data_IF_987810364986
#
_entry.id   IF_987810364986
#
_cell.length_a   1.000
_cell.length_b   1.000
_cell.length_c   1.000
_cell.angle_alpha   90.00
_cell.angle_beta   90.00
_cell.angle_gamma   90.00
#
_symmetry.space_group_name_H-M   'P 1'
#
loop_
_entity.id
_entity.type
_entity.pdbx_description
1 polymer ?
#
# COMPACT_ATOMS: atom_id res chain seq x y z
N UNK A 1 -26.10 10.95 11.99
CA UNK A 1 -26.04 11.22 10.46
C UNK A 1 -24.41 11.47 9.86
N UNK A 2 -23.50 10.68 9.64
CA UNK A 2 -22.03 11.20 9.20
C UNK A 2 -22.03 12.00 8.38
N UNK A 3 -21.59 13.38 8.20
CA UNK A 3 -21.02 14.28 7.61
C UNK A 3 -20.57 13.71 6.57
N UNK A 4 -21.14 13.28 5.36
CA UNK A 4 -19.93 12.89 4.15
C UNK A 4 -18.88 14.07 3.60
N UNK A 5 -17.87 13.81 4.43
CA UNK A 5 -17.07 15.37 3.75
C UNK A 5 -16.82 14.88 1.95
N UNK A 6 -16.60 15.91 1.92
CA UNK A 6 -16.00 16.07 0.43
C UNK A 6 -14.90 15.37 0.11
N UNK A 7 -14.51 15.24 -1.23
CA UNK A 7 -13.01 14.39 -1.83
C UNK A 7 -11.80 15.46 -0.92
N UNK A 8 -12.08 16.53 -1.48
CA UNK A 8 -11.30 18.02 -0.75
C UNK A 8 -10.68 18.20 0.66
N UNK A 9 -11.88 17.90 1.43
CA UNK A 9 -12.11 18.10 2.65
C UNK A 9 -11.43 16.82 3.46
N UNK A 10 -11.47 15.53 2.67
CA UNK A 10 -11.07 14.12 2.89
C UNK A 10 -9.63 14.18 3.06
N UNK A 11 -9.37 14.90 2.09
CA UNK A 11 -7.62 15.34 1.61
C UNK A 11 -7.08 16.23 2.51
N UNK A 12 -7.43 16.86 2.87
CA UNK A 12 -7.16 18.53 4.02
C UNK A 12 -7.05 17.50 5.46
N UNK A 13 -8.05 17.11 5.55
CA UNK A 13 -7.78 16.12 6.82
C UNK A 13 -6.90 15.13 7.38
N UNK A 14 -6.74 14.26 6.16
CA UNK A 14 -5.86 12.92 6.17
C UNK A 14 -4.06 13.64 6.77
N UNK A 15 -3.89 15.16 5.64
CA UNK A 15 -2.73 16.16 6.11
C UNK A 15 -2.48 16.59 7.61
N UNK A 16 -3.92 16.37 8.17
CA UNK A 16 -3.48 16.93 9.57
C UNK A 16 -3.90 15.72 10.71
N UNK A 17 -3.67 14.68 10.13
CA UNK A 17 -3.45 13.60 10.96
C UNK A 17 -2.79 13.47 11.92
N UNK A 18 -2.72 12.95 13.32
CA UNK A 18 -1.00 12.89 13.75
C UNK A 18 -0.10 12.44 13.34
N UNK A 19 -0.63 10.86 12.95
CA UNK A 19 0.74 10.05 11.79
C UNK A 19 1.21 10.87 10.92
N UNK A 20 0.53 12.09 10.06
CA UNK A 20 1.78 12.85 8.69
C UNK A 20 2.13 13.59 9.80
N UNK A 21 1.71 14.23 10.37
CA UNK A 21 2.41 15.45 11.22
C UNK A 21 3.61 15.06 11.79
N UNK A 22 3.57 13.59 12.63
CA UNK A 22 4.96 13.28 13.44
C UNK A 22 5.85 12.68 12.42
N UNK A 23 5.51 11.92 11.24
CA UNK A 23 5.98 11.46 10.20
C UNK A 23 7.24 12.68 9.37
N UNK A 24 6.50 13.89 8.99
CA UNK A 24 6.78 15.38 8.62
C UNK A 24 7.94 15.53 9.24
N UNK A 25 7.78 15.84 10.56
CA UNK A 25 8.11 16.84 10.94
C UNK A 25 9.46 16.16 11.47
N UNK A 26 9.69 14.62 11.76
CA UNK A 26 11.10 13.92 11.59
C UNK A 26 11.83 13.93 10.65
N UNK A 27 11.26 13.69 9.66
CA UNK A 27 11.97 13.84 8.21
C UNK A 27 13.00 15.29 8.19
N UNK A 28 11.62 16.39 8.44
CA UNK A 28 12.42 17.50 8.70
C UNK A 28 13.48 17.66 9.66
N UNK A 29 13.69 17.11 10.78
CA UNK A 29 14.03 16.91 11.70
C UNK A 29 15.88 15.95 11.00
N UNK A 30 15.75 14.92 10.42
CA UNK A 30 16.73 14.16 9.63
C UNK A 30 17.57 15.43 8.71
N UNK A 31 16.40 16.17 8.23
CA UNK A 31 17.00 17.13 6.99
C UNK A 31 17.64 18.65 7.84
N UNK A 32 17.18 18.86 8.84
CA UNK A 32 17.94 19.79 9.48
C UNK A 32 19.49 19.31 10.11
N UNK A 33 19.35 17.97 10.70
CA UNK A 33 20.60 17.56 10.82
C UNK A 33 21.85 16.96 9.74
N UNK A 34 21.38 16.55 8.64
CA UNK A 34 21.98 16.86 7.30
C UNK A 34 22.18 18.07 6.97
N UNK A 35 22.18 19.02 7.34
CA UNK A 35 22.36 20.32 6.61
C UNK A 35 23.20 21.17 7.92
N UNK A 36 23.33 20.62 8.85
CA UNK A 36 24.33 20.92 10.05
C UNK A 36 25.60 20.13 9.67
N UNK A 37 25.34 18.74 9.05
CA UNK A 37 26.86 18.50 8.84
C UNK A 37 27.68 18.65 7.53
N UNK A 38 26.80 19.17 6.54
CA UNK A 38 27.25 19.92 5.34
C UNK A 38 28.16 21.05 5.53
N UNK A 39 28.46 22.16 6.39
CA UNK A 39 29.28 22.56 6.84
C UNK A 39 30.43 22.38 7.07
N UNK A 40 30.88 21.32 6.84
CA UNK A 40 32.26 21.35 6.89
C UNK A 40 32.54 20.77 5.41
N UNK A 41 33.85 21.40 4.68
CA UNK A 41 34.32 21.84 3.52
C UNK A 41 34.17 20.02 2.69
N UNK A 42 33.58 19.25 2.76
CA UNK A 42 34.23 17.61 1.84
C UNK A 42 33.44 17.93 0.81
N UNK A 43 34.10 17.82 -0.34
CA UNK A 43 33.75 17.54 -1.88
C UNK A 43 33.50 16.36 -2.21
N UNK A 44 32.42 15.73 -1.90
CA UNK A 44 31.33 14.91 -2.40
C UNK A 44 29.73 14.92 -2.43
N UNK A 45 28.98 14.49 -3.18
CA UNK A 45 27.94 14.70 -3.45
C UNK A 45 27.33 13.61 -2.78
N UNK A 46 27.26 13.54 -1.68
CA UNK A 46 26.36 12.78 -0.66
C UNK A 46 24.75 12.55 -1.19
N UNK A 47 24.00 11.55 -1.55
CA UNK A 47 22.75 11.35 -2.18
C UNK A 47 22.31 11.97 -0.63
N UNK A 48 20.92 13.01 -0.90
CA UNK A 48 20.12 13.06 0.34
C UNK A 48 19.53 11.83 0.56
N UNK A 49 19.54 11.53 1.74
CA UNK A 49 19.30 10.07 2.30
C UNK A 49 17.94 10.26 3.65
N UNK A 50 16.58 10.31 2.95
CA UNK A 50 15.24 10.80 3.68
C UNK A 50 15.27 9.05 3.88
N UNK A 51 15.18 8.69 5.40
CA UNK A 51 15.37 7.33 5.60
C UNK A 51 13.64 7.08 6.18
N UNK A 52 12.15 6.95 5.04
CA UNK A 52 11.44 6.82 5.35
C UNK A 52 11.17 4.92 5.99
N UNK A 53 12.02 4.55 5.77
CA UNK A 53 12.29 2.95 6.17
C UNK A 53 12.15 2.80 7.39
N UNK A 54 12.66 4.02 8.43
CA UNK A 54 12.62 3.68 9.78
C UNK A 54 11.02 3.66 10.48
N UNK A 55 10.49 4.60 9.68
CA UNK A 55 9.05 4.92 9.88
C UNK A 55 7.99 3.48 9.22
N UNK A 56 8.69 2.41 8.34
CA UNK A 56 8.12 1.41 7.95
C UNK A 56 7.61 0.27 9.15
N UNK A 57 6.49 -0.07 9.03
CA UNK A 57 5.88 -1.31 9.93
C UNK A 57 6.63 -2.20 9.65
N UNK A 58 7.56 -2.93 10.70
CA UNK A 58 8.56 -3.94 10.84
C UNK A 58 7.92 -5.61 10.86
N UNK A 59 7.09 -5.89 10.09
CA UNK A 59 5.77 -6.76 9.20
C UNK A 59 7.19 -6.58 7.70
N UNK A 60 8.54 -6.86 7.88
CA UNK A 60 9.60 -7.44 6.62
C UNK A 60 9.30 -8.76 5.80
N UNK A 61 9.26 -9.25 4.96
CA UNK A 61 8.77 -10.46 4.32
C UNK A 61 9.41 -11.24 4.86
N UNK A 62 10.97 -10.86 4.82
CA UNK A 62 12.24 -11.53 5.94
C UNK A 62 11.56 -12.37 7.73
N UNK A 63 10.82 -11.38 8.05
CA UNK A 63 9.85 -11.52 9.76
C UNK A 63 8.77 -12.06 9.52
N UNK A 64 8.58 -12.41 8.24
CA UNK A 64 6.85 -13.02 7.81
C UNK A 64 7.17 -14.54 7.70
N UNK A 65 8.46 -14.63 7.15
CA UNK A 65 9.23 -15.90 7.02
C UNK A 65 8.86 -17.22 8.10
N UNK A 66 9.36 -16.39 9.62
CA UNK A 66 9.73 -16.83 10.74
C UNK A 66 7.92 -16.89 11.36
N UNK A 67 6.88 -16.66 10.49
CA UNK A 67 5.46 -16.23 11.75
C UNK A 67 5.22 -17.14 10.85
N UNK A 68 5.07 -17.79 9.73
CA UNK A 68 4.27 -18.53 8.68
C UNK A 68 4.56 -20.14 9.35
N UNK A 69 5.63 -20.03 9.92
CA UNK A 69 5.74 -21.63 10.54
C UNK A 69 4.35 -22.01 11.66
N UNK A 70 3.11 -21.91 10.89
CA UNK A 70 1.62 -22.07 11.68
C UNK A 70 0.59 -21.58 11.81
N UNK A 71 0.98 -20.48 10.80
CA UNK A 71 -0.11 -19.62 10.41
C UNK A 71 -0.68 -20.02 8.75
N UNK A 72 -2.17 -20.38 8.33
CA UNK A 72 -2.97 -20.16 6.90
C UNK A 72 -2.37 -18.72 6.33
N UNK A 73 -1.24 -17.97 6.16
CA UNK A 73 -1.04 -16.99 5.42
C UNK A 73 -0.98 -17.27 3.70
N UNK A 74 -2.32 -16.69 3.22
CA UNK A 74 -2.18 -16.85 1.65
C UNK A 74 -1.41 -16.49 0.92
N UNK A 75 -0.84 -17.19 0.00
CA UNK A 75 0.74 -16.15 -0.69
C UNK A 75 0.59 -15.59 -1.51
N UNK A 76 -0.67 -14.96 -2.02
CA UNK A 76 -0.94 -13.60 -2.04
C UNK A 76 -0.60 -12.43 -1.30
N UNK A 77 -1.12 -12.83 -0.14
CA UNK A 77 -0.91 -11.75 0.77
C UNK A 77 1.03 -11.11 0.90
N UNK A 78 1.25 -12.60 0.77
CA UNK A 78 2.97 -12.26 0.86
C UNK A 78 2.96 -11.47 -0.32
N UNK A 79 3.06 -12.13 -1.33
CA UNK A 79 3.35 -10.80 -2.27
C UNK A 79 2.53 -9.71 -3.13
N UNK A 80 1.69 -9.16 -2.00
CA UNK A 80 1.00 -7.93 -1.88
C UNK A 80 2.06 -7.42 -0.61
N UNK A 81 2.69 -8.18 0.17
CA UNK A 81 3.41 -7.49 1.53
C UNK A 81 4.80 -7.29 0.64
N UNK A 82 5.42 -7.79 -0.33
CA UNK A 82 6.79 -7.68 -1.02
C UNK A 82 5.99 -6.32 -1.76
N UNK A 83 5.08 -6.28 -2.73
CA UNK A 83 4.95 -5.42 -3.84
C UNK A 83 4.96 -3.89 -2.69
N UNK A 84 4.06 -4.02 -1.57
CA UNK A 84 3.70 -2.94 -0.96
C UNK A 84 5.34 -2.40 -0.35
N UNK A 85 6.16 -3.30 -0.05
CA UNK A 85 7.57 -2.49 0.58
C UNK A 85 8.26 -2.29 -0.28
N UNK A 86 8.28 -2.80 -1.91
CA UNK A 86 8.79 -2.02 -3.38
C UNK A 86 8.06 -0.75 -3.34
N UNK A 87 7.29 -0.58 -2.91
CA UNK A 87 6.21 0.65 -3.17
C UNK A 87 6.79 1.55 -2.26
N UNK A 88 6.92 1.37 -0.83
CA UNK A 88 7.47 2.29 0.17
C UNK A 88 8.95 2.78 -0.40
N UNK A 89 10.13 1.89 -0.93
CA UNK A 89 10.79 2.14 -1.61
C UNK A 89 10.97 2.90 -2.44
N UNK A 90 10.27 2.94 -3.56
CA UNK A 90 10.12 4.26 -4.67
C UNK A 90 9.61 5.26 -3.88
N UNK A 91 8.47 5.40 -2.70
CA UNK A 91 8.15 6.71 -1.89
C UNK A 91 9.37 7.51 -1.46
N UNK A 92 10.31 6.71 -0.81
CA UNK A 92 11.74 6.99 -0.46
C UNK A 92 12.50 8.02 -1.85
N UNK A 93 12.57 6.99 -2.54
CA UNK A 93 13.41 7.52 -3.97
C UNK A 93 12.90 8.74 -4.17
N UNK A 94 11.66 9.06 -4.25
CA UNK A 94 10.97 10.50 -5.06
C UNK A 94 10.95 11.11 -4.10
N UNK A 95 10.74 10.96 -2.49
CA UNK A 95 10.95 12.29 -1.77
C UNK A 95 12.45 12.53 -1.90
N UNK A 96 13.58 11.72 -1.97
CA UNK A 96 14.82 12.22 -1.82
C UNK A 96 14.88 13.11 -3.56
N UNK A 97 14.47 12.83 -4.59
CA UNK A 97 14.24 13.70 -5.83
C UNK A 97 13.58 15.09 -5.43
N UNK A 98 12.59 14.94 -4.48
CA UNK A 98 12.18 16.14 -4.36
C UNK A 98 12.90 16.89 -3.54
N UNK A 99 13.71 16.74 -2.83
CA UNK A 99 14.29 17.29 -1.73
C UNK A 99 15.46 17.79 -2.75
N UNK A 100 16.10 16.74 -3.80
CA UNK A 100 16.87 17.73 -4.40
C UNK A 100 16.67 18.76 -5.71
N UNK A 101 15.51 18.07 -5.84
CA UNK A 101 15.00 19.90 -6.55
C UNK A 101 14.82 20.86 -6.27
N UNK A 102 14.31 20.89 -5.29
CA UNK A 102 13.89 21.87 -3.94
C UNK A 102 15.27 22.50 -3.94
N UNK A 103 15.78 21.84 -3.25
CA UNK A 103 17.87 22.34 -3.49
C UNK A 103 18.23 22.56 -4.92
N UNK A 104 17.95 22.25 -6.09
CA UNK A 104 18.49 22.86 -7.53
C UNK A 104 17.78 23.91 -7.76
N UNK A 105 16.76 23.78 -7.24
CA UNK A 105 15.66 25.81 -7.49
C UNK A 105 16.37 26.64 -6.73
N UNK A 106 17.28 26.46 -5.15
CA UNK A 106 17.51 27.64 -4.86
C UNK A 106 18.61 28.30 -5.28
N UNK A 107 19.17 27.79 -6.19
CA UNK A 107 20.20 28.51 -7.26
C UNK A 107 19.47 29.58 -8.07
N UNK A 108 18.01 28.93 -8.59
CA UNK A 108 17.69 30.26 -9.37
C UNK A 108 16.70 31.09 -8.28
N UNK A 109 16.27 30.77 -7.70
CA UNK A 109 15.98 31.77 -6.08
C UNK A 109 17.05 32.72 -5.88
N UNK A 110 18.13 32.07 -6.00
CA UNK A 110 19.77 33.79 -5.74
C UNK A 110 19.49 33.81 -6.88
N UNK A 111 19.68 33.49 -7.95
CA UNK A 111 19.88 34.17 -9.53
C UNK A 111 18.79 35.40 -9.32
N UNK A 112 17.68 35.09 -9.35
CA UNK A 112 16.48 36.09 -9.36
C UNK A 112 16.63 37.10 -7.99
N UNK A 113 17.47 37.47 -6.74
CA UNK A 113 17.73 37.94 -5.94
C UNK A 113 19.00 38.84 -5.76
N UNK A 114 19.60 38.40 -7.06
CA UNK A 114 21.46 38.90 -7.19
C UNK A 114 21.35 40.33 -8.01
N UNK A 115 21.94 41.04 -7.52
CA UNK A 115 21.89 42.71 -8.47
C UNK A 115 22.60 42.94 -9.50
N UNK A 116 23.57 42.14 -9.48
CA UNK A 116 24.95 42.01 -10.72
C UNK A 116 24.48 40.85 -11.77
N UNK A 117 24.22 41.43 -12.84
CA UNK A 117 24.22 40.25 -14.11
C UNK A 117 25.11 39.38 -14.11
N UNK A 118 26.69 39.70 -13.94
CA UNK A 118 27.43 38.45 -13.96
C UNK A 118 27.45 37.22 -13.49
N UNK A 119 26.63 37.38 -11.94
CA UNK A 119 26.58 36.72 -10.76
C UNK A 119 25.38 36.20 -11.76
N UNK A 120 24.54 36.38 -11.52
CA UNK A 120 23.45 35.99 -12.31
C UNK A 120 23.57 35.09 -13.42
N UNK A 121 24.29 35.27 -14.55
CA UNK A 121 24.10 34.13 -15.23
C UNK A 121 25.65 32.79 -14.75
N UNK A 122 26.51 33.37 -14.04
CA UNK A 122 27.01 32.23 -13.36
C UNK A 122 25.82 31.34 -12.42
N UNK A 123 25.27 31.69 -12.00
CA UNK A 123 24.01 30.39 -10.82
C UNK A 123 23.15 29.87 -11.63
N UNK A 124 22.80 30.68 -13.47
CA UNK A 124 22.32 30.19 -13.88
C UNK A 124 22.55 29.03 -15.28
N UNK A 125 24.01 29.23 -15.37
CA UNK A 125 24.77 28.33 -15.84
C UNK A 125 25.23 26.88 -14.91
N UNK A 126 25.17 27.33 -13.39
CA UNK A 126 25.11 26.37 -12.83
C UNK A 126 24.16 25.31 -12.69
N UNK A 127 22.88 26.08 -12.85
CA UNK A 127 21.99 25.41 -12.78
C UNK A 127 21.22 24.44 -13.96
N UNK A 128 22.00 25.49 -14.93
CA UNK A 128 21.87 24.48 -16.55
C UNK A 128 22.46 23.25 -16.30
N UNK A 129 23.72 22.85 -15.73
CA UNK A 129 24.27 21.83 -15.98
C UNK A 129 23.83 20.78 -15.24
N UNK A 130 22.77 21.05 -13.79
CA UNK A 130 22.79 20.16 -13.44
C UNK A 130 21.62 18.62 -13.79
N UNK A 131 21.58 17.66 -13.41
CA UNK A 131 20.39 16.66 -13.92
C UNK A 131 19.33 16.73 -13.03
N UNK A 132 18.26 16.66 -13.85
CA UNK A 132 16.75 16.65 -13.23
C UNK A 132 16.53 15.81 -11.83
N UNK A 133 16.49 15.91 -11.18
CA UNK A 133 16.12 14.98 -9.87
C UNK A 133 14.62 13.75 -10.28
N UNK A 134 14.11 14.62 -11.19
CA UNK A 134 12.66 13.54 -11.13
C UNK A 134 12.84 12.38 -12.49
N UNK A 135 14.35 12.50 -13.43
CA UNK A 135 14.56 11.32 -13.87
C UNK A 135 14.89 10.68 -12.82
N UNK A 136 14.96 10.44 -11.48
CA UNK A 136 15.47 9.08 -10.80
C UNK A 136 14.82 7.76 -10.97
N UNK A 137 13.66 7.94 -11.38
CA UNK A 137 12.84 7.04 -11.65
C UNK A 137 12.32 7.13 -13.21
N UNK A 138 12.56 6.29 -13.86
CA UNK A 138 12.38 6.62 -15.11
C UNK A 138 10.87 6.40 -15.60
N UNK A 139 10.16 6.86 -16.76
CA UNK A 139 8.92 6.22 -16.76
C UNK A 139 8.63 4.78 -17.44
N UNK A 140 9.67 4.09 -17.79
CA UNK A 140 9.44 2.91 -17.60
C UNK A 140 9.17 2.06 -16.49
N UNK A 141 9.82 2.78 -15.21
CA UNK A 141 9.89 1.86 -14.19
C UNK A 141 8.55 2.36 -13.24
N UNK A 142 8.26 3.15 -13.40
CA UNK A 142 6.70 3.73 -13.32
C UNK A 142 5.29 2.94 -14.29
N UNK A 143 5.67 2.34 -15.48
CA UNK A 143 4.72 1.18 -16.15
C UNK A 143 5.04 0.32 -15.22
N UNK A 144 6.32 -0.16 -15.48
CA UNK A 144 6.53 -1.61 -14.75
C UNK A 144 5.76 -2.03 -13.30
N UNK A 145 5.86 -0.53 -12.40
CA UNK A 145 5.36 -0.82 -11.00
C UNK A 145 3.87 -1.28 -11.63
N UNK A 146 3.45 -0.14 -12.14
CA UNK A 146 1.91 -0.23 -12.48
C UNK A 146 1.27 -1.21 -12.63
N UNK A 147 1.70 -2.25 -14.05
CA UNK A 147 1.84 -3.38 -14.68
C UNK A 147 2.38 -4.55 -13.37
N UNK A 148 3.21 -4.84 -12.60
CA UNK A 148 2.61 -5.12 -11.76
C UNK A 148 1.76 -5.22 -10.60
N UNK A 149 1.54 -4.26 -10.25
CA UNK A 149 0.16 -3.63 -9.46
C UNK A 149 -0.83 -4.51 -9.83
N UNK A 150 -1.10 -3.84 -11.30
CA UNK A 150 -2.34 -4.57 -12.01
C UNK A 150 -2.55 -5.80 -12.14
N UNK A 151 -2.01 -6.65 -12.31
CA UNK A 151 -1.36 -8.14 -12.34
C UNK A 151 -1.88 -8.71 -11.05
N UNK A 152 -1.47 -7.82 -10.01
CA UNK A 152 -1.71 -8.02 -8.12
C UNK A 152 -2.71 -8.36 -7.89
N UNK A 153 -3.17 -6.97 -8.53
CA UNK A 153 -4.66 -6.62 -8.20
C UNK A 153 -6.01 -7.87 -8.62
N UNK A 154 -5.22 -8.08 -9.96
CA UNK A 154 -6.37 -9.51 -10.62
C UNK A 154 -6.12 -10.55 -10.09
N UNK A 155 -5.11 -11.08 -9.76
CA UNK A 155 -4.73 -12.12 -9.05
C UNK A 155 -5.53 -12.09 -7.46
N UNK A 156 -5.10 -11.58 -7.00
CA UNK A 156 -6.26 -11.08 -5.45
C UNK A 156 -7.44 -11.11 -5.35
N UNK A 157 -8.18 -10.34 -6.83
CA UNK A 157 -9.69 -10.30 -6.76
C UNK A 157 -10.42 -11.63 -7.55
N UNK A 158 -9.97 -12.01 -8.28
CA UNK A 158 -9.80 -13.50 -8.70
C UNK A 158 -10.04 -14.09 -7.80
N UNK A 159 -8.63 -14.69 -6.83
CA UNK A 159 -8.75 -15.45 -5.65
C UNK A 159 -9.79 -15.49 -4.90
N UNK A 160 -9.97 -13.98 -4.35
CA UNK A 160 -10.90 -13.58 -3.44
C UNK A 160 -12.68 -13.69 -4.17
N UNK A 161 -13.06 -12.97 -4.93
CA UNK A 161 -13.90 -14.24 -5.80
C UNK A 161 -14.32 -15.68 -5.54
N UNK A 162 -13.33 -16.74 -6.06
CA UNK A 162 -13.05 -18.08 -6.30
C UNK A 162 -13.45 -18.72 -4.78
N UNK A 163 -13.11 -17.97 -3.43
CA UNK A 163 -12.98 -18.10 -2.26
C UNK A 163 -14.61 -17.73 -1.92
N UNK A 164 -15.08 -16.58 -2.44
CA UNK A 164 -16.65 -16.47 -1.83
C UNK A 164 -17.70 -17.05 -2.98
N UNK A 165 -17.15 -17.84 -3.83
CA UNK A 165 -17.81 -18.56 -4.57
C UNK A 165 -17.99 -20.03 -3.22
N UNK A 166 -17.07 -20.43 -3.33
CA UNK A 166 -16.89 -21.49 -2.78
C UNK A 166 -17.63 -21.57 -0.58
N UNK A 167 -17.55 -20.58 -0.12
CA UNK A 167 -18.22 -20.15 0.74
C UNK A 167 -19.97 -20.17 0.52
N UNK A 168 -20.37 -19.55 -0.46
CA UNK A 168 -21.65 -19.60 -0.90
C UNK A 168 -21.97 -20.78 -0.98
N UNK A 169 -21.49 -21.40 -2.03
CA UNK A 169 -21.54 -23.36 -2.31
C UNK A 169 -22.21 -24.20 -0.65
N UNK A 170 -20.59 -23.85 0.14
CA UNK A 170 -20.62 -24.50 1.42
C UNK A 170 -21.69 -24.38 2.68
N UNK A 171 -22.23 -22.72 2.26
CA UNK A 171 -23.58 -22.68 3.38
C UNK A 171 -24.70 -23.41 2.39
N UNK A 172 -24.68 -23.12 1.45
CA UNK A 172 -25.88 -23.96 0.35
C UNK A 172 -25.73 -25.51 0.85
N UNK A 173 -24.80 -26.04 0.96
CA UNK A 173 -24.47 -27.60 1.32
C UNK A 173 -25.25 -28.18 2.66
N UNK A 174 -24.69 -26.60 3.69
CA UNK A 174 -24.81 -27.07 5.05
C UNK A 174 -26.54 -26.89 5.31
N UNK A 175 -27.01 -25.92 4.54
CA UNK A 175 -28.61 -26.02 4.49
C UNK A 175 -29.06 -27.51 4.16
N UNK A 176 -28.77 -27.72 2.88
CA UNK A 176 -29.02 -28.72 2.17
C UNK A 176 -29.19 -30.42 3.36
N UNK A 177 -28.00 -30.21 3.74
CA UNK A 177 -27.70 -31.58 4.80
C UNK A 177 -28.37 -31.48 5.94
N UNK A 178 -28.18 -30.25 6.35
CA UNK A 178 -29.30 -29.55 8.05
C UNK A 178 -31.01 -30.38 7.59
N UNK A 179 -31.36 -30.10 6.07
CA UNK A 179 -32.70 -30.29 5.69
C UNK A 179 -32.82 -31.91 5.98
N UNK A 180 -31.97 -32.31 5.01
CA UNK A 180 -31.44 -34.09 5.06
C UNK A 180 -31.80 -34.68 6.64
N UNK A 181 -30.83 -34.20 7.41
CA UNK A 181 -30.52 -34.76 8.48
C UNK A 181 -31.77 -34.68 9.39
N UNK A 182 -32.71 -33.41 9.21
CA UNK A 182 -33.99 -33.31 9.99
C UNK A 182 -35.14 -34.27 9.31
N UNK A 183 -35.12 -34.04 8.30
CA UNK A 183 -35.96 -35.27 7.47
C UNK A 183 -35.77 -36.76 7.69
N UNK A 184 -34.59 -36.96 7.75
CA UNK A 184 -34.18 -38.51 8.36
C UNK A 184 -34.45 -38.85 9.41
N UNK A 185 -33.83 -38.42 10.75
CA UNK A 185 -34.35 -38.27 11.79
C UNK A 185 -36.01 -38.23 12.13
N UNK A 186 -36.46 -37.54 12.05
CA UNK A 186 -38.24 -37.35 12.41
C UNK A 186 -38.61 -38.98 11.38
N UNK A 187 -37.97 -39.49 10.37
CA UNK A 187 -38.74 -40.21 9.43
C UNK A 187 -38.51 -41.78 10.35
N UNK A 188 -37.12 -41.66 10.91
CA UNK A 188 -36.61 -42.99 12.05
C UNK A 188 -37.43 -42.79 12.90
N UNK A 189 -37.71 -41.97 13.60
CA UNK A 189 -38.92 -41.90 14.81
C UNK A 189 -40.20 -42.34 14.46
N UNK A 190 -40.36 -41.78 14.01
CA UNK A 190 -41.91 -42.18 13.17
C UNK A 190 -41.89 -44.11 12.73
N UNK A 191 -40.74 -44.47 12.20
CA UNK A 191 -40.53 -45.99 12.37
C UNK A 191 -40.77 -46.51 13.38
N UNK A 192 -39.78 -46.10 14.65
CA UNK A 192 -39.60 -46.65 15.73
C UNK A 192 -40.57 -46.93 16.58
N UNK A 193 -41.87 -45.81 16.15
CA UNK A 193 -43.04 -45.54 17.48
C UNK A 193 -44.24 -46.79 16.75
N UNK A 194 -43.86 -46.46 15.05
CA UNK A 194 -45.11 -48.10 14.60
C UNK A 194 -44.04 -49.40 14.70
N UNK A 195 -43.23 -49.72 14.87
CA UNK A 195 -42.66 -50.76 15.08
C UNK A 195 -42.78 -50.86 16.59
N UNK A 196 -42.33 -50.34 17.72
CA UNK A 196 -43.07 -50.13 19.03
C UNK A 196 -44.74 -50.73 19.30
N UNK A 197 -45.42 -50.19 18.54
CA UNK A 197 -47.09 -50.55 18.79
C UNK A 197 -47.17 -51.32 17.92
N UNK A 198 -46.27 -52.10 16.63
CA UNK A 198 -46.52 -53.87 16.17
C UNK A 198 -45.96 -54.56 16.67
N UNK A 199 -44.72 -54.30 17.60
CA UNK A 199 -43.55 -55.42 18.41
C UNK A 199 -44.73 -55.70 19.83
N UNK A 200 -45.99 -56.07 19.57
CA UNK A 200 -46.42 -56.52 21.11
C UNK A 200 -46.63 -58.36 20.73
N UNK A 201 -46.13 -59.02 19.88
CA UNK A 201 -45.70 -60.11 19.16
C UNK A 201 -43.85 -60.82 19.39
N UNK A 202 -43.63 -60.76 20.29
CA UNK A 202 -42.31 -61.67 20.72
C UNK A 202 -40.76 -61.26 20.40
N UNK A 203 -40.16 -61.19 21.23
CA UNK A 203 -38.95 -61.91 21.48
C UNK A 203 -37.41 -60.54 20.96
N UNK A 204 -37.15 -60.11 21.69
CA UNK A 204 -36.11 -60.43 22.52
C UNK A 204 -34.83 -60.26 20.92
N UNK A 205 -33.92 -59.13 20.73
CA UNK A 205 -32.43 -58.88 20.44
C UNK A 205 -31.78 -57.79 21.62
N UNK A 206 -30.44 -58.70 21.88
CA UNK A 206 -30.10 -57.92 22.81
C UNK A 206 -28.95 -56.53 22.20
N UNK A 207 -27.81 -55.90 22.80
CA UNK A 207 -27.68 -54.53 22.06
C UNK A 207 -26.39 -54.51 21.16
N UNK A 208 -26.94 -53.71 20.10
CA UNK A 208 -26.08 -53.52 19.28
C UNK A 208 -25.21 -52.19 18.43
N UNK A 209 -25.76 -51.45 20.28
CA UNK A 209 -25.25 -50.12 20.49
C UNK A 209 -23.73 -49.66 20.30
N UNK A 210 -22.78 -50.80 20.65
CA UNK A 210 -21.29 -50.77 20.88
C UNK A 210 -20.92 -50.24 19.23
N UNK A 211 -21.26 -50.52 18.20
CA UNK A 211 -20.54 -50.08 16.94
C UNK A 211 -21.51 -48.39 16.64
N UNK A 212 -22.21 -47.97 17.40
CA UNK A 212 -22.44 -46.73 16.55
C UNK A 212 -21.49 -45.53 18.05
N UNK A 213 -20.48 -45.55 19.01
CA UNK A 213 -19.58 -44.59 19.37
C UNK A 213 -18.37 -44.38 18.44
N UNK A 214 -17.81 -45.46 17.57
CA UNK A 214 -16.75 -45.68 16.48
C UNK A 214 -17.46 -44.94 15.07
N UNK A 215 -18.66 -44.56 14.56
CA UNK A 215 -19.19 -43.86 13.87
C UNK A 215 -19.42 -42.45 14.21
N UNK A 216 -19.73 -42.02 15.53
CA UNK A 216 -20.12 -40.78 16.03
C UNK A 216 -18.40 -40.18 15.99
N UNK A 217 -17.96 -41.23 16.95
CA UNK A 217 -16.18 -40.09 16.90
C UNK A 217 -16.31 -39.88 15.65
N UNK A 218 -16.22 -41.04 14.28
CA UNK A 218 -15.89 -40.25 12.88
C UNK A 218 -16.77 -39.14 12.23
N UNK A 219 -17.35 -39.38 12.65
CA UNK A 219 -18.21 -38.29 12.26
C UNK A 219 -18.35 -37.04 12.88
N UNK A 220 -18.02 -36.83 14.57
CA UNK A 220 -17.39 -35.86 15.07
C UNK A 220 -15.84 -34.99 14.58
N UNK A 221 -14.94 -36.00 14.31
CA UNK A 221 -13.78 -35.58 13.83
C UNK A 221 -14.08 -34.85 12.03
N UNK A 222 -15.09 -35.32 11.39
CA UNK A 222 -15.35 -35.42 9.69
C UNK A 222 -16.19 -33.98 10.28
N UNK A 223 -17.15 -33.52 11.13
CA UNK A 223 -17.38 -32.06 11.47
C UNK A 223 -16.61 -30.50 11.71
N UNK A 224 -15.73 -31.84 12.44
CA UNK A 224 -14.67 -30.58 13.54
C UNK A 224 -13.70 -29.99 12.32
N UNK A 225 -12.82 -31.26 11.24
CA UNK A 225 -11.95 -30.48 10.19
C UNK A 225 -12.65 -29.93 9.03
N UNK A 226 -14.47 -30.09 9.11
CA UNK A 226 -15.36 -29.26 7.84
C UNK A 226 -15.69 -28.02 8.17
N UNK A 227 -15.45 -27.84 9.36
CA UNK A 227 -15.88 -26.45 10.41
C UNK A 227 -14.26 -25.92 10.62
N UNK A 228 -13.25 -26.13 10.74
CA UNK A 228 -11.71 -25.93 10.56
C UNK A 228 -11.82 -25.16 9.45
N UNK A 229 -12.22 -25.90 7.90
CA UNK A 229 -11.71 -25.89 6.74
C UNK A 229 -12.67 -24.55 6.31
N UNK A 230 -13.44 -24.10 6.89
CA UNK A 230 -14.77 -23.13 6.59
C UNK A 230 -14.19 -22.22 7.29
N UNK A 231 -13.51 -22.26 8.24
CA UNK A 231 -13.39 -20.68 8.97
C UNK A 231 -11.81 -20.39 8.36
N UNK A 232 -10.87 -21.34 7.74
CA UNK A 232 -9.45 -21.23 7.35
C UNK A 232 -10.09 -20.22 5.95
N UNK A 233 -11.22 -20.50 5.35
CA UNK A 233 -11.82 -19.99 3.87
C UNK A 233 -12.43 -18.70 3.87
N UNK A 234 -12.90 -18.76 4.93
CA UNK A 234 -13.48 -16.89 5.01
C UNK A 234 -12.14 -16.32 5.14
N UNK A 235 -11.37 -16.88 6.22
CA UNK A 235 -10.46 -16.13 6.88
C UNK A 235 -9.67 -15.49 5.92
N UNK A 236 -8.99 -16.71 4.80
CA UNK A 236 -8.45 -16.60 3.30
C UNK A 236 -9.25 -15.16 2.88
N UNK A 237 -10.53 -15.35 2.75
CA UNK A 237 -11.31 -14.11 2.05
C UNK A 237 -11.12 -12.78 2.41
N UNK A 238 -11.16 -12.91 3.47
CA UNK A 238 -10.87 -11.69 4.19
C UNK A 238 -9.63 -11.26 4.01
N UNK A 239 -8.83 -11.81 4.12
CA UNK A 239 -6.97 -11.65 3.84
C UNK A 239 -6.98 -10.77 2.49
N UNK A 240 -7.67 -11.64 1.44
CA UNK A 240 -7.58 -11.53 0.11
C UNK A 240 -8.07 -10.05 -0.76
N UNK A 241 -9.19 -9.61 0.26
CA UNK A 241 -10.19 -8.39 -0.08
C UNK A 241 -9.60 -7.20 0.38
N UNK A 242 -8.94 -7.46 1.71
CA UNK A 242 -8.09 -6.16 2.40
C UNK A 242 -7.27 -5.63 1.36
N UNK A 243 -6.42 -6.51 1.28
CA UNK A 243 -4.89 -7.04 0.55
C UNK A 243 -5.60 -6.44 -1.06
N UNK A 244 -6.44 -6.86 -1.43
CA UNK A 244 -6.78 -6.29 -3.05
C UNK A 244 -7.33 -4.98 -3.05
N UNK A 245 -8.29 -4.39 -1.76
CA UNK A 245 -8.33 -2.68 -1.57
C UNK A 245 -6.98 -2.19 -1.17
N UNK A 246 -6.06 -2.53 -0.72
CA UNK A 246 -4.54 -1.89 -0.58
C UNK A 246 -4.18 -1.48 -1.57
N UNK A 247 -4.13 -2.77 -2.75
CA UNK A 247 -3.59 -2.88 -4.12
C UNK A 247 -4.07 -1.66 -4.83
N UNK A 248 -5.57 -1.32 -4.75
CA UNK A 248 -6.15 -0.40 -5.50
C UNK A 248 -5.91 0.94 -5.52
N UNK A 249 -5.61 1.14 -3.69
CA UNK A 249 -5.29 2.53 -3.69
C UNK A 249 -4.04 2.92 -4.27
N UNK A 250 -2.95 1.93 -3.76
CA UNK A 250 -1.65 1.89 -4.38
C UNK A 250 -1.40 2.48 -5.75
N UNK A 251 -2.47 1.28 -6.70
CA UNK A 251 -2.72 1.99 -8.07
C UNK A 251 -2.89 3.18 -8.41
N UNK A 252 -4.13 3.64 -7.71
CA UNK A 252 -4.24 5.28 -7.80
C UNK A 252 -3.01 6.65 -7.10
N UNK A 253 -2.53 6.33 -6.12
CA UNK A 253 -1.39 7.18 -5.70
C UNK A 253 -0.30 7.01 -6.38
N UNK A 254 -0.09 5.57 -7.15
CA UNK A 254 1.41 5.89 -7.98
C UNK A 254 0.92 6.55 -9.69
N UNK A 255 -0.62 6.28 -9.99
CA UNK A 255 -0.57 7.37 -11.06
C UNK A 255 -0.72 8.56 -10.67
N UNK A 256 -1.27 9.20 -9.61
CA UNK A 256 -1.27 10.67 -9.36
C UNK A 256 0.12 11.18 -9.10
N UNK A 257 1.21 10.29 -8.61
CA UNK A 257 2.60 10.55 -7.84
C UNK A 257 2.73 10.47 -9.53
N UNK A 258 3.01 9.49 -10.68
CA UNK A 258 3.58 9.92 -12.03
C UNK A 258 3.12 10.69 -12.54
N UNK A 259 1.69 11.52 -12.57
CA UNK A 259 1.44 12.65 -13.24
C UNK A 259 1.94 14.09 -12.60
N UNK A 260 2.02 13.88 -11.77
CA UNK A 260 2.69 15.42 -11.01
C UNK A 260 4.45 15.11 -11.12
N UNK A 261 5.50 13.85 -11.19
CA UNK A 261 6.33 13.72 -11.38
C UNK A 261 6.57 14.34 -12.99
N UNK A 262 5.68 13.52 -13.57
CA UNK A 262 6.08 13.75 -15.19
C UNK A 262 5.90 15.72 -15.60
N UNK A 263 5.25 16.38 -15.06
CA UNK A 263 4.99 17.78 -14.91
C UNK A 263 5.76 18.78 -14.38
N UNK A 264 6.89 17.63 -13.52
CA UNK A 264 8.18 18.69 -12.81
C UNK A 264 9.18 18.14 -13.31
N UNK A 265 9.12 17.06 -13.96
CA UNK A 265 9.94 16.65 -15.14
C UNK A 265 10.39 17.72 -16.09
N UNK A 266 9.09 17.79 -16.92
CA UNK A 266 9.33 18.65 -18.13
C UNK A 266 9.20 20.24 -17.61
N UNK A 267 8.75 20.86 -16.36
CA UNK A 267 9.12 22.25 -15.89
C UNK A 267 11.08 22.52 -15.69
N UNK A 268 11.05 21.26 -15.01
CA UNK A 268 12.60 21.67 -14.43
C UNK A 268 13.86 21.46 -15.82
N UNK A 269 13.45 20.58 -17.32
CA UNK A 269 13.95 20.99 -18.04
C UNK A 269 13.72 21.68 -18.91
N UNK A 270 12.40 22.37 -19.11
CA UNK A 270 12.29 23.24 -19.45
C UNK A 270 13.02 24.36 -19.28
N UNK A 271 13.05 24.74 -17.62
CA UNK A 271 13.93 26.22 -17.22
C UNK A 271 15.13 25.61 -17.03
N UNK A 272 15.96 24.72 -17.26
CA UNK A 272 17.14 23.93 -17.82
C UNK A 272 17.55 25.23 -19.06
N UNK A 273 17.19 24.31 -19.76
CA UNK A 273 17.25 24.83 -21.22
C UNK A 273 16.76 26.23 -21.22
N UNK A 274 15.80 27.21 -21.03
CA UNK A 274 16.15 28.21 -20.68
C UNK A 274 17.29 29.41 -20.25
N UNK A 275 17.43 28.61 -18.89
CA UNK A 275 18.41 28.84 -18.86
C UNK A 275 19.82 29.16 -19.57
N UNK A 276 19.99 27.83 -19.79
CA UNK A 276 21.47 27.10 -21.13
C UNK A 276 21.56 28.29 -22.09
N UNK A 277 20.28 28.49 -22.53
CA UNK A 277 20.11 29.49 -23.95
C UNK A 277 20.28 30.85 -23.43
N UNK A 278 20.07 31.40 -22.38
CA UNK A 278 20.38 32.87 -21.68
C UNK A 278 21.88 33.27 -21.57
N UNK A 279 22.52 31.96 -21.11
CA UNK A 279 23.91 31.82 -20.49
C UNK A 279 24.73 32.09 -22.17
N UNK A 280 24.22 31.05 -23.12
CA UNK A 280 24.93 31.46 -24.31
C UNK A 280 24.64 32.53 -25.15
N UNK A 281 23.59 33.38 -25.17
CA UNK A 281 23.35 34.41 -25.51
C UNK A 281 24.13 35.47 -24.73
N UNK A 282 24.22 35.84 -23.67
CA UNK A 282 24.99 36.78 -23.11
C UNK A 282 24.58 37.90 -22.80
N UNK A 283 23.28 38.24 -23.45
CA UNK A 283 22.79 39.76 -23.45
C UNK A 283 21.75 39.83 -22.56
N UNK A 284 22.05 41.15 -21.48
CA UNK A 284 21.75 41.66 -20.55
C UNK A 284 20.15 41.17 -20.87
N UNK A 285 19.41 41.93 -21.97
CA UNK A 285 18.40 42.00 -22.11
C UNK A 285 17.46 40.55 -22.29
N UNK A 286 18.01 39.79 -22.13
CA UNK A 286 17.57 38.18 -22.63
C UNK A 286 17.73 37.92 -20.90
N UNK A 287 18.82 38.32 -20.46
CA UNK A 287 18.96 37.97 -18.83
C UNK A 287 17.62 38.52 -18.03
N UNK A 288 17.17 39.93 -18.46
CA UNK A 288 16.24 40.54 -17.76
C UNK A 288 14.79 39.54 -17.83
N UNK A 289 14.45 39.22 -18.98
CA UNK A 289 13.51 38.44 -19.39
C UNK A 289 12.91 37.08 -18.72
N UNK A 290 14.07 36.25 -18.76
CA UNK A 290 14.43 34.76 -18.01
C UNK A 290 13.98 34.86 -16.40
N UNK A 291 14.95 36.29 -15.91
CA UNK A 291 14.69 36.60 -14.53
C UNK A 291 13.21 36.69 -14.26
N UNK A 292 12.56 37.29 -15.05
CA UNK A 292 11.13 37.87 -15.22
C UNK A 292 10.40 36.74 -15.34
N UNK A 293 10.44 35.63 -16.07
CA UNK A 293 10.07 34.46 -16.11
C UNK A 293 10.47 33.72 -14.63
N UNK A 294 11.00 33.47 -14.53
CA UNK A 294 11.55 32.67 -13.18
C UNK A 294 11.12 33.16 -11.93
N UNK A 295 10.67 34.46 -11.85
CA UNK A 295 10.10 35.36 -10.73
C UNK A 295 8.89 34.94 -10.91
N UNK A 296 7.80 34.52 -12.07
CA UNK A 296 6.79 34.74 -12.14
C UNK A 296 5.98 32.85 -11.99
N UNK A 297 6.87 31.99 -12.53
CA UNK A 297 6.90 30.72 -11.91
C UNK A 297 7.53 30.15 -10.68
N UNK A 298 8.31 30.82 -10.23
CA UNK A 298 9.19 30.25 -8.90
C UNK A 298 7.88 29.56 -7.61
N UNK A 299 6.70 30.50 -7.28
CA UNK A 299 5.33 30.03 -6.53
C UNK A 299 4.61 28.76 -6.80
N UNK A 300 4.29 28.76 -8.39
CA UNK A 300 3.75 27.76 -9.12
C UNK A 300 5.05 26.31 -8.60
N UNK A 301 5.80 26.52 -9.08
CA UNK A 301 7.05 25.65 -9.27
C UNK A 301 7.15 25.15 -7.90
N UNK A 302 7.11 25.41 -6.72
CA UNK A 302 7.63 25.55 -5.43
C UNK A 302 6.30 24.57 -5.21
N UNK A 303 4.61 25.07 -4.95
CA UNK A 303 3.69 24.59 -5.26
C UNK A 303 3.20 23.37 -5.42
N UNK A 304 4.04 22.95 -6.66
CA UNK A 304 3.88 21.48 -7.46
C UNK A 304 5.13 20.62 -6.66
N UNK A 305 5.97 20.89 -6.58
CA UNK A 305 6.91 20.22 -5.62
C UNK A 305 6.13 19.94 -3.91
N UNK A 306 5.64 21.01 -3.08
CA UNK A 306 4.50 20.59 -2.42
C UNK A 306 3.87 19.52 -2.68
N UNK A 307 2.77 20.05 -3.55
CA UNK A 307 1.79 18.72 -3.66
C UNK A 307 2.39 16.82 -3.72
N UNK A 308 3.74 17.35 -4.25
CA UNK A 308 4.03 15.67 -4.90
C UNK A 308 4.88 15.05 -3.31
N UNK A 309 5.46 16.29 -2.90
CA UNK A 309 5.90 15.45 -1.37
C UNK A 309 4.81 15.04 -0.47
N UNK A 310 3.10 16.28 -0.18
CA UNK A 310 2.50 15.50 0.26
C UNK A 310 2.21 14.67 -0.09
N UNK A 311 1.92 13.91 -1.27
CA UNK A 311 0.88 12.67 -1.78
C UNK A 311 1.71 11.44 -1.69
N UNK A 312 3.80 11.59 -1.50
CA UNK A 312 4.50 10.51 -1.20
C UNK A 312 3.80 10.33 0.40
N UNK A 313 4.12 11.49 0.58
CA UNK A 313 3.95 11.01 2.23
C UNK A 313 2.48 10.18 2.47
N UNK A 314 1.31 10.64 1.85
CA UNK A 314 -0.34 9.92 2.53
C UNK A 314 0.22 8.91 1.82
N UNK A 315 0.73 8.64 0.80
CA UNK A 315 0.53 7.08 0.14
C UNK A 315 1.86 5.91 0.84
N UNK A 316 2.56 6.86 1.27
CA UNK A 316 3.33 6.03 2.46
C UNK A 316 3.19 5.86 3.70
N UNK A 317 2.23 6.90 4.40
CA UNK A 317 1.30 6.59 5.22
C UNK A 317 0.13 5.18 5.17
N UNK A 318 -0.09 5.45 3.73
CA UNK A 318 -1.65 4.46 3.30
C UNK A 318 -1.02 3.00 3.41
N UNK A 319 0.12 2.92 2.76
CA UNK A 319 1.05 1.11 2.81
C UNK A 319 1.26 1.07 4.01
N UNK A 320 1.58 2.26 5.17
CA UNK A 320 1.59 1.34 6.31
C UNK A 320 0.77 1.00 7.02
N UNK A 321 -0.51 1.89 7.22
CA UNK A 321 -1.44 1.05 7.54
C UNK A 321 -2.13 0.16 7.29
N UNK A 322 -1.37 -0.12 5.65
CA UNK A 322 -2.59 -1.10 5.20
C UNK A 322 -1.83 -2.26 5.94
N UNK A 323 -0.52 -2.59 5.64
CA UNK A 323 0.56 -3.49 6.02
C UNK A 323 0.08 -3.89 7.56
N UNK A 324 -0.08 -2.55 7.87
CA UNK A 324 -0.54 -3.28 9.85
C UNK A 324 -2.05 -3.62 9.39
N UNK A 325 -3.11 -3.61 9.20
CA UNK A 325 -4.35 -4.03 8.69
C UNK A 325 -4.24 -5.37 8.12
N UNK A 326 -3.43 -5.56 7.25
CA UNK A 326 -3.22 -7.02 6.61
C UNK A 326 -2.51 -8.18 7.95
N UNK A 327 -1.91 -7.57 8.32
CA UNK A 327 -0.55 -7.74 9.54
C UNK A 327 -2.09 -8.57 10.81
N UNK A 328 -2.67 -7.57 11.08
CA UNK A 328 -3.88 -7.56 11.69
C UNK A 328 -4.80 -9.07 11.75
N UNK A 329 -5.45 -9.26 10.81
CA UNK A 329 -5.87 -9.90 10.01
C UNK A 329 -4.98 -11.13 9.55
N UNK A 330 -3.74 -11.25 10.39
CA UNK A 330 -2.74 -12.61 10.35
C UNK A 330 -2.56 -13.06 11.64
N UNK A 331 -2.55 -12.09 12.53
CA UNK A 331 -2.21 -12.11 13.90
C UNK A 331 -3.24 -12.05 14.92
N UNK A 332 -4.14 -11.55 14.82
CA UNK A 332 -5.63 -11.41 15.66
C UNK A 332 -6.49 -13.02 15.30
N UNK A 333 -5.45 -13.79 14.66
CA UNK A 333 -6.13 -15.17 14.51
C UNK A 333 -4.65 -16.39 15.60
N UNK A 334 -3.81 -15.58 16.12
CA UNK A 334 -2.80 -16.42 17.08
C UNK A 334 -4.49 -16.38 18.47
N UNK A 335 -4.63 -15.58 18.73
CA UNK A 335 -5.08 -15.20 20.42
C UNK A 335 -6.49 -16.32 19.94
N UNK A 336 -6.94 -16.71 18.95
CA UNK A 336 -8.18 -17.43 19.22
C UNK A 336 -8.04 -19.34 19.27
N UNK A 337 -6.94 -19.04 18.71
CA UNK A 337 -6.32 -21.04 18.79
C UNK A 337 -5.36 -20.76 20.43
N UNK A 338 -5.23 -20.47 21.33
CA UNK A 338 -5.04 -20.87 22.51
C UNK A 338 -6.31 -20.89 23.29
#
# INVERSE_FOLDING_TARGET
MADELTVDEEYIEALRTKSYTDMFNKVQDQMGEIRSLDRLPSSSSRPFRVCLSDYLFQARPETLAGATKGTSVHHLVIDYLEASYEASNTCELLLGSVHQARANYRIITRAISLPNSTHVFKELSSFASLNNPMLRISSSQYRDIHESLEFLLERLTMEFKKIRRREKFNRYCKRILGFSLMVSCSGLLIALLVISIHSVVGIVVAPSLTCSLGLAKKRIELITKGLKKTSLLERSGAQLEVAARCVFILINDFDTMSRLVGRLQDEIEHNKAIADMCVRNGKPEVLMEVVREFKIHQTSFLEQLEDLEEHIYLCFLSINRSRMLVMQEVRGLQQEHK
#
